data_IF_793211124091
#
_entry.id   IF_793211124091
#
_cell.length_a   1.000
_cell.length_b   1.000
_cell.length_c   1.000
_cell.angle_alpha   90.00
_cell.angle_beta   90.00
_cell.angle_gamma   90.00
#
_symmetry.space_group_name_H-M   'P 1'
#
loop_
_entity.id
_entity.type
_entity.pdbx_description
1 polymer ?
#
# COMPACT_ATOMS: atom_id res chain seq x y z
N UNK A 1 13.84 -44.49 9.08
CA UNK A 1 13.21 -44.72 7.62
C UNK A 1 11.49 -44.64 7.86
N UNK A 2 11.03 -45.26 8.49
CA UNK A 2 9.83 -45.45 9.41
C UNK A 2 9.66 -44.11 9.82
N UNK A 3 10.01 -43.83 11.25
CA UNK A 3 9.71 -42.55 11.77
C UNK A 3 10.27 -41.52 11.25
N UNK A 4 11.02 -41.17 10.20
CA UNK A 4 10.91 -39.75 9.21
C UNK A 4 9.81 -39.70 8.47
N UNK A 5 9.29 -40.74 7.63
CA UNK A 5 7.61 -40.52 7.43
C UNK A 5 6.60 -40.70 8.17
N UNK A 6 6.96 -40.71 9.55
CA UNK A 6 5.59 -40.21 10.28
C UNK A 6 5.67 -38.94 10.27
N UNK A 7 7.23 -38.55 11.24
CA UNK A 7 7.38 -37.23 11.37
C UNK A 7 7.20 -35.93 9.64
N UNK A 8 6.96 -36.67 9.07
CA UNK A 8 6.86 -35.83 7.29
C UNK A 8 5.12 -35.69 7.47
N UNK A 9 4.53 -36.87 7.81
CA UNK A 9 3.35 -37.11 7.86
C UNK A 9 2.47 -35.89 8.77
N UNK A 10 3.29 -36.26 9.99
CA UNK A 10 2.42 -34.90 11.26
C UNK A 10 2.60 -34.11 10.75
N UNK A 11 3.99 -33.43 10.16
CA UNK A 11 4.28 -31.60 9.70
C UNK A 11 3.66 -31.66 8.87
N UNK A 12 2.92 -32.73 7.89
CA UNK A 12 1.97 -32.24 7.10
C UNK A 12 0.87 -32.00 7.33
N UNK A 13 0.26 -32.35 8.13
CA UNK A 13 -1.12 -32.91 8.58
C UNK A 13 -1.24 -31.28 9.70
N UNK A 14 -0.27 -31.34 10.71
CA UNK A 14 -0.02 -29.93 11.36
C UNK A 14 -0.48 -28.60 10.34
N UNK A 15 0.68 -28.67 9.39
CA UNK A 15 0.48 -27.56 8.43
C UNK A 15 -1.03 -27.28 7.31
N UNK A 16 -1.44 -28.40 7.52
CA UNK A 16 -2.89 -27.98 6.76
C UNK A 16 -3.94 -28.07 7.47
N UNK A 17 -3.57 -27.88 8.71
CA UNK A 17 -4.48 -27.67 9.90
C UNK A 17 -4.63 -26.46 10.17
N UNK A 18 -3.32 -25.99 10.57
CA UNK A 18 -3.00 -24.03 10.53
C UNK A 18 -3.30 -23.70 9.38
N UNK A 19 -3.13 -23.75 8.38
CA UNK A 19 -3.78 -23.33 7.05
C UNK A 19 -5.27 -23.26 6.53
N UNK A 20 -5.94 -24.01 7.40
CA UNK A 20 -7.10 -23.77 7.29
C UNK A 20 -7.78 -23.25 8.29
N UNK A 21 -6.95 -23.00 9.57
CA UNK A 21 -7.66 -21.90 10.78
C UNK A 21 -7.12 -20.64 10.20
N UNK A 22 -5.82 -20.23 9.59
CA UNK A 22 -5.54 -19.39 8.65
C UNK A 22 -6.33 -18.57 8.01
N UNK A 23 -7.41 -19.58 6.99
CA UNK A 23 -8.06 -19.26 5.85
C UNK A 23 -9.59 -19.06 6.59
N UNK A 24 -9.95 -19.59 7.62
CA UNK A 24 -11.31 -19.43 8.56
C UNK A 24 -10.99 -17.99 9.16
N UNK A 25 -9.90 -17.59 9.78
CA UNK A 25 -9.70 -16.47 10.77
C UNK A 25 -9.75 -15.27 9.22
N UNK A 26 -8.84 -15.34 7.86
CA UNK A 26 -9.06 -14.23 7.33
C UNK A 26 -10.33 -14.11 6.72
N UNK A 27 -11.24 -15.54 6.36
CA UNK A 27 -12.26 -15.28 5.90
C UNK A 27 -13.50 -14.47 7.01
N UNK A 28 -13.31 -14.66 8.55
CA UNK A 28 -13.88 -14.00 9.70
C UNK A 28 -13.66 -12.67 9.71
N UNK A 29 -12.99 -12.30 9.05
CA UNK A 29 -12.22 -10.98 9.33
C UNK A 29 -12.52 -9.92 7.54
N UNK A 30 -13.46 -10.68 7.24
CA UNK A 30 -14.18 -10.30 5.69
C UNK A 30 -12.74 -10.01 4.46
N UNK A 31 -11.44 -10.47 4.78
CA UNK A 31 -10.68 -10.60 3.57
C UNK A 31 -10.21 -12.14 3.01
N UNK A 32 -11.21 -12.74 2.21
CA UNK A 32 -11.16 -13.68 1.54
C UNK A 32 -9.91 -13.87 0.62
N UNK A 33 -8.74 -14.25 0.21
CA UNK A 33 -7.90 -14.43 -0.64
C UNK A 33 -6.81 -15.70 -0.16
N UNK A 34 -6.15 -15.69 -1.23
CA UNK A 34 -4.90 -16.53 -1.30
C UNK A 34 -4.05 -16.10 0.20
N UNK A 35 -4.57 -17.15 1.13
CA UNK A 35 -3.77 -17.32 2.35
C UNK A 35 -2.10 -17.26 2.31
N UNK A 36 -1.84 -17.90 1.75
CA UNK A 36 0.02 -17.60 1.21
C UNK A 36 0.18 -16.09 1.66
N UNK A 37 -0.15 -15.30 -0.12
CA UNK A 37 -0.20 -14.50 -0.29
C UNK A 37 -0.53 -13.19 0.62
N UNK A 38 -1.18 -13.47 1.29
CA UNK A 38 -2.05 -12.42 2.30
C UNK A 38 -0.67 -12.34 3.43
N UNK A 39 -0.32 -13.69 3.61
CA UNK A 39 0.67 -13.63 5.10
C UNK A 39 1.64 -13.30 4.73
N UNK A 40 2.40 -13.39 3.22
CA UNK A 40 3.93 -13.38 2.97
C UNK A 40 3.67 -11.53 2.70
N UNK A 41 2.80 -11.32 2.16
CA UNK A 41 2.32 -9.48 2.74
C UNK A 41 2.29 -8.67 3.58
N UNK A 42 1.38 -8.96 4.67
CA UNK A 42 1.42 -8.95 6.04
C UNK A 42 3.12 -9.26 6.81
N UNK A 43 3.40 -10.41 6.80
CA UNK A 43 5.25 -10.31 7.20
C UNK A 43 5.80 -9.55 6.61
N UNK A 44 6.05 -8.88 5.80
CA UNK A 44 7.03 -7.98 4.62
C UNK A 44 6.24 -6.89 5.11
N UNK A 45 5.02 -6.47 5.59
CA UNK A 45 4.86 -5.15 6.25
C UNK A 45 5.16 -4.59 7.59
N UNK A 46 4.85 -5.76 8.34
CA UNK A 46 5.89 -6.14 9.80
C UNK A 46 7.09 -5.89 9.26
N UNK A 47 7.79 -6.46 8.39
CA UNK A 47 9.41 -6.13 8.70
C UNK A 47 9.75 -4.29 8.66
N UNK A 48 8.76 -3.97 7.37
CA UNK A 48 9.16 -2.91 6.50
C UNK A 48 8.38 -2.11 7.93
N UNK A 49 7.77 -1.73 9.13
CA UNK A 49 7.29 -1.40 9.89
C UNK A 49 8.50 -0.86 11.34
N UNK A 50 8.84 -2.59 11.45
CA UNK A 50 10.09 -2.42 12.14
C UNK A 50 11.60 -1.60 11.49
N UNK A 51 11.67 -1.30 10.56
CA UNK A 51 12.64 -0.57 9.85
C UNK A 51 12.42 0.71 9.96
N UNK A 52 11.02 0.92 10.03
CA UNK A 52 10.94 2.60 9.76
C UNK A 52 10.43 3.09 11.20
N UNK A 53 10.20 2.53 12.21
CA UNK A 53 10.61 2.85 13.84
C UNK A 53 11.70 3.51 13.78
N UNK A 54 13.09 2.35 13.57
CA UNK A 54 14.23 2.47 13.44
C UNK A 54 14.89 3.73 12.65
N UNK A 55 13.91 4.52 11.55
CA UNK A 55 14.98 5.20 10.76
C UNK A 55 13.59 6.26 11.09
N UNK A 56 14.44 7.29 11.61
CA UNK A 56 13.69 8.65 11.79
C UNK A 56 13.71 9.25 10.17
N UNK A 57 12.48 9.12 9.38
CA UNK A 57 12.47 10.33 8.58
C UNK A 57 12.82 11.53 8.80
N UNK A 58 13.74 11.91 8.20
CA UNK A 58 13.98 13.41 7.87
C UNK A 58 13.27 13.67 7.02
N UNK A 59 12.16 14.75 7.04
CA UNK A 59 11.81 15.17 6.21
C UNK A 59 12.77 15.68 4.85
N UNK A 60 12.88 15.41 3.63
CA UNK A 60 14.01 15.42 3.03
C UNK A 60 12.82 16.46 2.08
N UNK A 61 13.25 18.02 2.91
CA UNK A 61 12.79 19.31 2.12
C UNK A 61 13.63 19.08 0.71
N UNK A 62 13.22 18.84 -0.36
CA UNK A 62 13.98 18.56 -1.37
C UNK A 62 12.89 20.14 -1.70
N UNK A 63 14.05 20.83 -2.57
CA UNK A 63 13.89 22.71 -2.67
C UNK A 63 13.63 21.88 -4.29
N UNK A 64 12.52 21.38 -4.51
CA UNK A 64 12.42 20.81 -6.44
C UNK A 64 11.34 22.05 -6.65
N UNK A 65 11.04 22.72 -7.88
CA UNK A 65 9.95 23.00 -8.54
C UNK A 65 8.87 21.97 -8.69
N UNK A 66 9.35 20.81 -9.01
CA UNK A 66 7.93 19.83 -9.44
C UNK A 66 8.08 19.02 -7.80
N UNK A 67 6.53 18.92 -7.54
CA UNK A 67 6.78 17.67 -6.22
C UNK A 67 5.29 16.63 -6.98
N UNK A 68 5.70 15.32 -6.94
CA UNK A 68 5.64 14.17 -6.94
C UNK A 68 5.22 13.73 -6.09
N UNK A 69 3.37 13.64 -5.94
CA UNK A 69 3.34 12.41 -4.92
C UNK A 69 2.17 11.27 -5.34
N UNK A 70 1.94 10.42 -4.76
CA UNK A 70 1.39 9.51 -4.78
C UNK A 70 0.68 8.89 -3.40
N UNK A 71 -1.03 8.51 -4.01
CA UNK A 71 -1.99 8.15 -2.67
C UNK A 71 -2.52 7.18 -2.90
N UNK A 72 -2.20 5.90 -2.01
CA UNK A 72 -2.93 4.62 -2.32
C UNK A 72 -4.63 5.03 -1.75
N UNK A 73 -5.37 4.00 -2.82
CA UNK A 73 -7.02 4.28 -1.97
C UNK A 73 -7.51 3.02 -1.28
N UNK A 74 -8.14 3.49 -0.15
CA UNK A 74 -8.65 2.36 0.13
C UNK A 74 -9.16 0.98 -0.68
N UNK A 75 -9.16 -0.38 -0.74
CA UNK A 75 -9.90 -1.00 -1.37
C UNK A 75 -11.83 -1.09 -1.39
N UNK A 76 -11.96 -0.97 -2.42
CA UNK A 76 -13.39 -1.03 -2.54
C UNK A 76 -14.04 -1.98 -2.14
N UNK A 77 -15.73 -2.30 -1.81
CA UNK A 77 -16.27 -3.79 -1.35
C UNK A 77 -15.95 -4.82 -2.44
N UNK A 78 -16.61 -3.98 -3.28
CA UNK A 78 -16.51 -4.80 -4.75
C UNK A 78 -15.20 -5.55 -4.95
N UNK A 79 -14.48 -5.62 -4.63
CA UNK A 79 -12.53 -5.63 -4.93
C UNK A 79 -12.75 -6.63 -3.83
N UNK A 80 -13.18 -6.98 -2.38
CA UNK A 80 -13.20 -7.78 -1.41
C UNK A 80 -14.34 -8.73 -1.87
N UNK A 81 -15.15 -8.31 -2.58
CA UNK A 81 -16.39 -9.49 -3.16
C UNK A 81 -15.35 -10.63 -3.70
N UNK A 82 -14.28 -9.98 -4.58
CA UNK A 82 -14.04 -10.98 -6.34
C UNK A 82 -12.18 -11.21 -5.50
N UNK A 83 -12.37 -10.60 -3.94
CA UNK A 83 -11.16 -11.70 -3.24
C UNK A 83 -9.42 -11.23 -3.83
N UNK A 84 -9.66 -9.78 -4.29
CA UNK A 84 -8.73 -9.38 -4.14
C UNK A 84 -8.03 -9.41 -3.37
N UNK A 85 -6.94 -9.42 -2.99
CA UNK A 85 -6.07 -8.88 -2.04
C UNK A 85 -5.14 -7.26 -2.05
N UNK A 86 -5.33 -6.69 -0.92
CA UNK A 86 -4.25 -5.57 -1.38
C UNK A 86 -2.49 -5.16 -1.61
N UNK A 87 -2.37 -5.52 -2.58
CA UNK A 87 -0.97 -5.82 -3.10
C UNK A 87 0.18 -4.29 -3.22
N UNK A 88 -0.32 -3.45 -2.63
CA UNK A 88 0.49 -1.64 -2.18
C UNK A 88 0.30 -1.38 -1.09
N UNK A 89 1.30 -1.26 -0.71
CA UNK A 89 2.17 -0.86 0.34
C UNK A 89 2.90 0.57 0.32
N UNK A 90 2.40 1.38 0.79
CA UNK A 90 2.85 2.78 0.91
C UNK A 90 3.83 3.53 2.11
N UNK A 91 4.94 3.74 2.19
CA UNK A 91 5.78 4.02 3.30
C UNK A 91 6.51 5.01 2.46
N UNK A 92 6.06 7.04 2.86
CA UNK A 92 7.22 7.54 2.58
C UNK A 92 8.68 7.77 2.79
N UNK A 93 8.99 7.91 0.96
CA UNK A 93 8.90 8.39 0.14
C UNK A 93 8.44 7.52 -1.16
N UNK A 94 8.32 5.97 -0.04
CA UNK A 94 8.36 4.64 -1.02
C UNK A 94 6.89 4.04 -1.30
N UNK A 95 6.44 3.77 -2.68
CA UNK A 95 5.30 3.08 -2.98
C UNK A 95 5.87 1.65 -3.37
N UNK A 96 5.41 0.31 -2.88
CA UNK A 96 5.26 -0.63 -3.00
C UNK A 96 4.60 -1.64 -3.62
N UNK A 97 5.02 -2.08 -4.81
CA UNK A 97 3.63 -3.55 -5.17
C UNK A 97 4.16 -4.80 -4.87
N UNK A 98 3.38 -5.61 -4.40
CA UNK A 98 3.46 -6.62 -4.05
C UNK A 98 3.20 -7.82 -5.56
N UNK A 99 4.05 -8.36 -5.91
CA UNK A 99 3.23 -9.45 -7.14
C UNK A 99 3.26 -10.47 -6.81
N UNK A 100 2.03 -11.71 -6.93
CA UNK A 100 2.31 -12.77 -6.50
C UNK A 100 2.54 -13.52 -7.47
N UNK A 101 3.69 -14.44 -7.53
CA UNK A 101 4.03 -15.39 -8.63
C UNK A 101 4.39 -16.91 -7.87
N UNK A 102 4.17 -18.06 -9.12
CA UNK A 102 4.59 -19.10 -8.66
C UNK A 102 6.18 -19.47 -9.09
N UNK A 103 6.89 -20.23 -8.97
CA UNK A 103 8.26 -20.42 -9.41
C UNK A 103 7.72 -21.42 -10.25
N UNK A 104 8.96 -22.38 -11.12
CA UNK A 104 8.87 -23.18 -12.21
C UNK A 104 8.28 -24.19 -11.91
N UNK A 105 8.20 -24.54 -10.24
CA UNK A 105 7.61 -25.78 -9.96
C UNK A 105 6.13 -25.94 -10.00
N UNK A 106 5.68 -24.58 -9.90
CA UNK A 106 4.04 -23.83 -10.53
C UNK A 106 3.44 -24.74 -9.54
N UNK A 107 3.91 -24.72 -7.84
CA UNK A 107 3.58 -25.36 -6.98
C UNK A 107 4.28 -24.17 -5.32
N UNK A 108 5.70 -23.61 -5.98
CA UNK A 108 5.46 -22.99 -4.73
C UNK A 108 5.78 -21.76 -4.90
N UNK A 109 4.80 -20.71 -4.27
CA UNK A 109 3.95 -19.47 -4.23
C UNK A 109 5.65 -18.36 -3.29
N UNK A 110 5.47 -17.32 -4.24
CA UNK A 110 6.48 -16.10 -3.85
C UNK A 110 5.83 -14.85 -4.07
N UNK A 111 6.11 -13.87 -3.54
CA UNK A 111 6.63 -12.54 -3.46
C UNK A 111 7.50 -11.75 -4.22
N UNK A 112 7.48 -10.64 -5.11
CA UNK A 112 8.27 -9.80 -6.01
C UNK A 112 7.75 -8.65 -5.35
N UNK A 113 8.47 -8.03 -4.82
CA UNK A 113 8.51 -6.45 -4.11
C UNK A 113 9.11 -5.53 -5.26
N UNK A 114 8.32 -4.56 -6.22
CA UNK A 114 8.88 -3.44 -6.77
C UNK A 114 8.63 -2.01 -6.04
N UNK A 115 9.40 -1.30 -5.79
CA UNK A 115 9.83 -0.30 -4.94
C UNK A 115 9.62 0.82 -5.96
N UNK A 116 8.45 1.53 -5.60
CA UNK A 116 8.87 3.24 -6.41
C UNK A 116 8.90 4.18 -5.90
N UNK A 117 10.07 5.42 -5.96
CA UNK A 117 10.12 6.42 -4.58
C UNK A 117 9.58 7.71 -5.56
N UNK A 118 9.04 8.32 -4.54
CA UNK A 118 7.82 10.10 -5.03
C UNK A 118 9.05 10.71 -4.05
N UNK A 119 7.99 11.77 -4.28
CA UNK A 119 8.59 12.85 -3.03
C UNK A 119 7.68 12.99 -2.10
N UNK A 120 6.44 12.03 -2.19
CA UNK A 120 5.70 11.82 -1.01
C UNK A 120 4.29 10.39 -1.00
N UNK A 121 4.49 9.89 -0.65
CA UNK A 121 3.93 8.55 -0.58
C UNK A 121 3.15 8.11 0.38
N UNK A 122 1.45 8.46 0.32
CA UNK A 122 0.58 8.33 1.09
C UNK A 122 -0.06 7.06 0.95
N UNK A 123 -0.29 6.91 2.03
CA UNK A 123 -1.61 5.45 2.75
C UNK A 123 -2.91 5.40 2.40
N UNK A 124 -3.37 4.65 2.52
CA UNK A 124 -5.08 4.82 2.48
C UNK A 124 -5.84 5.52 4.02
N UNK A 125 -4.56 5.32 4.70
CA UNK A 125 -5.66 6.12 6.08
C UNK A 125 -4.61 7.63 6.48
N UNK A 126 -3.93 8.31 4.76
CA UNK A 126 -4.04 9.60 5.25
C UNK A 126 -4.77 10.41 4.92
N UNK A 127 -5.20 11.41 5.73
CA UNK A 127 -6.10 12.33 5.41
C UNK A 127 -6.45 13.68 4.16
N UNK A 128 -6.96 13.97 3.82
CA UNK A 128 -7.10 14.90 2.49
C UNK A 128 -6.21 16.31 3.14
N UNK A 129 -6.22 16.44 4.68
CA UNK A 129 -5.29 17.86 5.07
C UNK A 129 -4.10 17.19 4.96
N UNK A 130 -3.65 16.53 5.78
CA UNK A 130 -2.65 16.09 5.41
C UNK A 130 -1.60 15.85 4.09
N UNK A 131 -2.31 15.66 2.90
CA UNK A 131 -2.24 15.84 1.98
C UNK A 131 -1.30 17.05 1.25
N UNK A 132 -2.81 18.14 1.69
CA UNK A 132 -2.64 19.30 1.33
C UNK A 132 -1.66 20.17 2.08
N UNK A 133 -1.20 19.88 3.10
CA UNK A 133 0.10 20.39 4.01
C UNK A 133 0.93 19.51 3.24
N UNK A 134 0.99 18.94 2.71
CA UNK A 134 2.68 18.41 2.12
C UNK A 134 2.84 18.91 1.13
N UNK A 135 1.45 19.14 -0.15
CA UNK A 135 2.22 19.22 -1.59
C UNK A 135 1.63 20.38 -1.82
N UNK A 136 0.37 21.31 -1.56
CA UNK A 136 -0.40 21.90 -1.90
C UNK A 136 -0.27 23.43 -1.10
N UNK A 137 -0.22 23.17 -0.03
CA UNK A 137 0.32 24.51 0.42
C UNK A 137 1.56 25.32 0.64
N UNK A 138 2.47 24.70 0.39
CA UNK A 138 3.56 25.39 -0.14
C UNK A 138 3.61 25.97 -1.43
N UNK A 139 2.40 25.68 -2.49
CA UNK A 139 2.44 26.04 -3.67
C UNK A 139 1.33 26.84 -3.42
N UNK A 140 0.52 27.12 -2.97
CA UNK A 140 -0.18 28.34 -2.43
C UNK A 140 0.27 29.47 -1.39
N UNK A 141 1.18 29.09 -0.69
CA UNK A 141 2.67 29.86 0.12
C UNK A 141 3.30 30.85 -1.38
N UNK A 142 3.60 29.98 -1.92
CA UNK A 142 4.27 30.67 -3.36
C UNK A 142 3.78 31.47 -3.84
N UNK A 143 2.21 30.82 -4.50
CA UNK A 143 1.58 31.72 -5.60
C UNK A 143 1.09 33.24 -4.73
N UNK A 144 0.81 32.85 -3.10
CA UNK A 144 0.17 34.59 -2.73
C UNK A 144 1.33 35.27 -2.43
N UNK A 145 2.72 34.92 -2.02
CA UNK A 145 3.72 35.84 -1.54
C UNK A 145 4.78 36.25 -2.88
N UNK A 146 4.72 35.58 -3.69
CA UNK A 146 5.79 36.09 -4.97
C UNK A 146 4.70 36.69 -6.11
N UNK A 147 3.85 36.27 -6.16
CA UNK A 147 2.79 36.29 -7.51
C UNK A 147 3.17 35.63 -8.26
N UNK A 148 3.91 34.61 -7.86
CA UNK A 148 4.61 33.48 -9.12
C UNK A 148 3.22 32.64 -9.91
N UNK A 149 3.22 31.95 -10.28
CA UNK A 149 2.26 30.96 -11.18
C UNK A 149 2.58 29.36 -10.64
N UNK A 150 1.56 28.49 -9.83
CA UNK A 150 1.38 27.12 -9.54
C UNK A 150 0.53 26.23 -10.55
N UNK A 151 0.62 24.68 -10.73
CA UNK A 151 -0.50 24.30 -11.21
C UNK A 151 -0.54 23.01 -10.63
N UNK A 152 -1.84 22.45 -10.06
CA UNK A 152 -1.42 21.24 -9.70
C UNK A 152 -2.25 20.04 -10.53
N UNK A 153 -1.59 19.15 -10.84
CA UNK A 153 -2.66 18.06 -11.65
C UNK A 153 -2.35 16.94 -10.71
N UNK A 154 -3.95 16.45 -11.02
CA UNK A 154 -4.34 15.38 -9.97
C UNK A 154 -4.23 13.69 -11.30
N UNK A 155 -3.47 13.25 -11.45
CA UNK A 155 -3.69 11.82 -12.19
C UNK A 155 -4.81 10.82 -11.79
N UNK A 156 -5.06 9.93 -12.12
CA UNK A 156 -5.53 8.98 -12.05
C UNK A 156 -6.99 8.40 -12.53
N UNK A 157 -7.05 6.64 -12.47
CA UNK A 157 -8.07 5.82 -13.53
C UNK A 157 -9.73 6.27 -13.12
N UNK A 158 -9.77 6.94 -14.36
CA UNK A 158 -11.20 6.92 -14.16
C UNK A 158 -12.12 6.58 -13.55
N UNK A 159 -12.92 7.00 -12.49
CA UNK A 159 -13.99 6.01 -11.29
C UNK A 159 -13.30 6.78 -9.88
N UNK A 160 -12.21 7.24 -9.88
CA UNK A 160 -11.64 7.75 -8.32
C UNK A 160 -11.94 9.20 -7.90
N UNK A 161 -13.37 8.92 -7.58
CA UNK A 161 -13.99 9.64 -6.91
C UNK A 161 -13.36 11.19 -5.94
N UNK A 162 -12.45 10.63 -5.41
CA UNK A 162 -11.81 11.06 -4.40
C UNK A 162 -10.69 11.83 -4.49
N UNK A 163 -10.41 12.11 -5.97
CA UNK A 163 -9.55 12.92 -6.74
C UNK A 163 -9.97 14.39 -6.95
N UNK A 164 -11.64 14.12 -7.34
CA UNK A 164 -12.35 15.10 -8.15
C UNK A 164 -13.10 16.11 -6.77
N UNK A 165 -12.86 15.33 -5.45
CA UNK A 165 -13.41 16.60 -3.93
C UNK A 165 -12.69 17.24 -3.48
N UNK A 166 -10.92 16.50 -3.89
CA UNK A 166 -9.96 17.28 -2.95
C UNK A 166 -9.88 18.36 -4.16
N UNK A 167 -9.58 18.79 -5.29
CA UNK A 167 -9.52 19.94 -6.20
C UNK A 167 -10.91 20.86 -6.41
N UNK A 168 -11.89 20.64 -6.08
CA UNK A 168 -12.84 21.61 -6.02
C UNK A 168 -13.25 22.24 -4.85
N UNK A 169 -12.99 21.55 -3.67
CA UNK A 169 -12.56 22.32 -2.35
C UNK A 169 -11.53 23.25 -2.37
N UNK A 170 -10.47 23.17 -3.20
CA UNK A 170 -9.16 24.22 -3.38
C UNK A 170 -9.83 24.99 -4.00
N UNK A 171 -10.36 24.93 -5.06
CA UNK A 171 -10.95 25.93 -5.94
C UNK A 171 -12.11 27.00 -5.87
N UNK A 172 -13.18 27.17 -5.21
CA UNK A 172 -14.11 27.42 -4.71
C UNK A 172 -13.60 29.07 -3.86
N UNK A 173 -13.23 29.83 -4.71
CA UNK A 173 -13.39 31.03 -4.07
C UNK A 173 -15.22 31.53 -4.02
N UNK A 174 -15.70 31.54 -2.99
CA UNK A 174 -16.70 32.27 -2.65
C UNK A 174 -16.53 34.09 -3.11
#
# INVERSE_FOLDING_TARGET
MEEEREERRKEMIQKKQSRKEQSQKLLAAGNPGDVDFIGMVEQWRADQDRKHKMSNPKASARNSNIIVAVRKRPMFEKEREKLDHDSVSCYDPKAWIHSAKFKVDGITKYLTHTGFQFDHAFGEESTTDQIYLATTMPLVDHVVHTKGRATVFCYGQTGMYYVSATVRKLFSFD
#
